data_IF_349654927964
#
_entry.id   IF_349654927964
#
_cell.length_a   1.000
_cell.length_b   1.000
_cell.length_c   1.000
_cell.angle_alpha   90.00
_cell.angle_beta   90.00
_cell.angle_gamma   90.00
#
_symmetry.space_group_name_H-M   'P 1'
#
loop_
_entity.id
_entity.type
_entity.pdbx_description
1 polymer ?
#
# COMPACT_ATOMS: atom_id res chain seq x y z
N UNK A 1 20.43 27.51 -14.72
CA UNK A 1 19.08 26.51 -14.72
C UNK A 1 18.98 25.38 -14.12
N UNK A 2 20.28 25.03 -13.73
CA UNK A 2 20.67 23.74 -12.98
C UNK A 2 20.87 23.91 -11.39
N UNK A 3 20.82 24.59 -10.90
CA UNK A 3 20.45 24.82 -9.47
C UNK A 3 19.26 24.44 -8.52
N UNK A 4 18.35 24.43 -8.91
CA UNK A 4 17.41 24.35 -8.43
C UNK A 4 17.09 22.44 -8.69
N UNK A 5 17.22 21.58 -9.83
CA UNK A 5 17.33 20.19 -9.27
C UNK A 5 18.25 19.84 -8.39
N UNK A 6 19.34 20.39 -8.24
CA UNK A 6 20.35 20.26 -7.39
C UNK A 6 19.88 20.28 -5.82
N UNK A 7 18.97 21.17 -5.57
CA UNK A 7 19.16 21.46 -4.25
C UNK A 7 17.79 20.91 -3.47
N UNK A 8 16.70 21.39 -4.90
CA UNK A 8 15.32 21.44 -4.13
C UNK A 8 15.12 19.39 -4.66
N UNK A 9 15.46 19.04 -5.02
CA UNK A 9 15.11 17.27 -5.51
C UNK A 9 15.84 16.79 -3.89
N UNK A 10 16.96 16.56 -3.87
CA UNK A 10 17.21 16.01 -2.25
C UNK A 10 16.56 16.23 -1.66
N UNK A 11 16.37 17.84 -0.97
CA UNK A 11 14.83 18.30 0.01
C UNK A 11 13.62 17.68 -0.19
N UNK A 12 13.14 17.37 -1.26
CA UNK A 12 11.98 16.79 -1.81
C UNK A 12 12.06 15.23 -1.75
N UNK A 13 13.14 14.59 -1.36
CA UNK A 13 13.01 12.72 -1.38
C UNK A 13 12.00 12.64 -0.22
N UNK A 14 12.53 13.00 0.77
CA UNK A 14 11.22 12.36 2.08
C UNK A 14 10.10 12.50 1.82
N UNK A 15 9.13 13.96 1.20
CA UNK A 15 8.18 14.54 0.30
C UNK A 15 7.82 13.18 -0.97
N UNK A 16 8.80 13.12 -1.26
CA UNK A 16 8.23 12.08 -2.52
C UNK A 16 8.23 10.57 -2.42
N UNK A 17 8.62 10.23 -1.70
CA UNK A 17 8.65 9.03 -0.70
C UNK A 17 7.25 8.67 -0.09
N UNK A 18 6.63 9.96 0.97
CA UNK A 18 5.21 9.90 0.99
C UNK A 18 4.06 9.69 0.07
N UNK A 19 4.66 10.77 -0.89
CA UNK A 19 3.67 10.63 -1.97
C UNK A 19 3.40 9.52 -3.05
N UNK A 20 4.72 8.59 -2.85
CA UNK A 20 4.39 7.34 -3.71
C UNK A 20 3.53 6.25 -2.66
N UNK A 21 3.57 6.06 -1.23
CA UNK A 21 3.65 4.81 -0.27
C UNK A 21 1.87 5.18 -0.84
N UNK A 22 1.54 6.48 -0.22
CA UNK A 22 0.21 6.85 -0.12
C UNK A 22 -1.07 5.93 -0.83
N UNK A 23 -0.48 6.62 -2.58
CA UNK A 23 -0.96 5.75 -3.16
C UNK A 23 -1.28 4.62 -3.67
N UNK A 24 -0.15 3.88 -3.41
CA UNK A 24 0.54 2.27 -2.99
C UNK A 24 -0.82 2.14 -2.26
N UNK A 25 -0.29 2.18 -0.75
CA UNK A 25 -1.35 1.74 0.76
C UNK A 25 -2.96 1.85 0.11
N UNK A 26 -3.49 3.10 -0.61
CA UNK A 26 -4.76 3.29 -1.15
C UNK A 26 -5.30 2.00 -2.14
N UNK A 27 -4.52 1.98 -3.46
CA UNK A 27 -4.57 0.60 -4.51
C UNK A 27 -4.73 -0.86 -4.00
N UNK A 28 -4.12 -0.50 -2.44
CA UNK A 28 -4.28 -2.33 -2.39
C UNK A 28 -5.67 -2.32 -1.37
N UNK A 29 -6.36 -1.01 -0.85
CA UNK A 29 -7.48 -1.21 0.00
C UNK A 29 -8.94 -0.90 -0.98
N UNK A 30 -8.57 -0.61 -2.45
CA UNK A 30 -9.53 -0.48 -3.16
C UNK A 30 -10.18 -2.22 -3.52
N UNK A 31 -11.56 -2.25 -2.90
CA UNK A 31 -12.41 -3.09 -3.24
C UNK A 31 -13.63 -2.92 -4.57
N UNK A 32 -13.82 -2.04 -4.03
CA UNK A 32 -14.93 -1.59 -5.02
C UNK A 32 -14.91 -0.90 -6.39
N UNK A 33 -14.21 -0.64 -6.87
CA UNK A 33 -13.83 -0.42 -8.37
C UNK A 33 -13.65 -1.85 -9.30
N UNK A 34 -12.63 -2.42 -8.39
CA UNK A 34 -12.39 -3.64 -7.95
C UNK A 34 -13.03 -4.41 -8.78
N UNK A 35 -14.41 -4.44 -7.80
CA UNK A 35 -15.61 -5.61 -8.28
C UNK A 35 -16.24 -4.93 -9.12
N UNK A 36 -16.61 -3.97 -9.83
CA UNK A 36 -17.37 -3.02 -10.75
C UNK A 36 -16.58 -3.23 -11.94
N UNK A 37 -15.69 -3.04 -12.24
CA UNK A 37 -15.00 -2.89 -13.35
C UNK A 37 -14.02 -4.61 -14.10
N UNK A 38 -13.44 -5.45 -12.71
CA UNK A 38 -13.26 -6.44 -13.21
C UNK A 38 -13.66 -7.76 -12.93
N UNK A 39 -14.22 -7.93 -14.21
CA UNK A 39 -15.18 -9.13 -14.69
C UNK A 39 -14.69 -10.00 -14.47
N UNK A 40 -13.48 -11.09 -15.29
CA UNK A 40 -12.59 -11.99 -15.44
C UNK A 40 -12.07 -12.23 -14.53
N UNK A 41 -12.19 -13.47 -13.62
CA UNK A 41 -11.36 -13.98 -12.40
C UNK A 41 -10.19 -13.89 -12.31
N UNK A 42 -9.16 -13.69 -13.66
CA UNK A 42 -8.35 -14.02 -13.84
C UNK A 42 -7.47 -12.66 -13.22
N UNK A 43 -7.96 -11.43 -13.41
CA UNK A 43 -7.59 -10.35 -14.08
C UNK A 43 -7.65 -9.34 -12.08
N UNK A 44 -8.61 -10.39 -11.21
CA UNK A 44 -8.97 -9.72 -10.08
C UNK A 44 -8.32 -9.34 -9.04
N UNK A 45 -7.97 -7.77 -8.40
CA UNK A 45 -7.37 -7.35 -7.72
C UNK A 45 -7.22 -8.69 -5.94
N UNK A 46 -6.11 -9.03 -5.34
CA UNK A 46 -6.24 -9.67 -4.37
C UNK A 46 -7.01 -10.15 -3.33
N UNK A 47 -7.34 -8.50 -2.89
CA UNK A 47 -8.16 -8.26 -2.25
C UNK A 47 -9.93 -8.61 -2.55
N UNK A 48 -10.47 -8.70 -4.05
CA UNK A 48 -11.64 -8.67 -4.47
C UNK A 48 -11.62 -10.55 -4.77
N UNK A 49 -10.28 -11.04 -4.95
CA UNK A 49 -10.02 -12.36 -5.30
C UNK A 49 -10.34 -13.44 -4.15
N UNK A 50 -10.06 -12.69 -2.83
CA UNK A 50 -10.00 -13.20 -1.17
C UNK A 50 -11.69 -12.86 -1.22
N UNK A 51 -12.47 -11.68 -1.32
CA UNK A 51 -13.68 -11.86 -0.81
C UNK A 51 -14.24 -12.58 -1.54
N UNK A 52 -14.40 -13.00 -2.91
CA UNK A 52 -15.50 -13.47 -3.92
C UNK A 52 -15.24 -15.09 -3.22
N UNK A 53 -13.80 -15.78 -3.28
CA UNK A 53 -13.36 -16.97 -2.72
C UNK A 53 -13.75 -17.63 -1.45
N UNK A 54 -13.68 -16.61 -0.36
CA UNK A 54 -13.80 -17.32 1.02
C UNK A 54 -14.74 -16.72 1.63
N UNK A 55 -15.97 -15.90 0.79
CA UNK A 55 -17.01 -16.04 1.01
C UNK A 55 -17.87 -16.10 -0.12
N UNK A 56 -18.51 -17.27 0.85
CA UNK A 56 -19.93 -18.24 -0.40
C UNK A 56 -20.71 -18.33 0.44
N UNK A 57 -21.92 -17.24 -0.07
CA UNK A 57 -22.99 -17.28 0.28
C UNK A 57 -23.17 -16.91 1.91
N UNK A 58 -23.56 -18.00 2.67
CA UNK A 58 -23.68 -17.98 4.20
C UNK A 58 -22.33 -18.37 4.95
N UNK A 59 -21.72 -19.17 3.87
CA UNK A 59 -20.37 -19.79 4.73
C UNK A 59 -19.09 -19.04 4.64
N UNK A 60 -18.27 -18.81 6.16
CA UNK A 60 -17.59 -17.83 6.01
C UNK A 60 -16.39 -18.63 6.42
N UNK A 61 -15.08 -18.68 5.49
CA UNK A 61 -13.77 -19.66 6.24
C UNK A 61 -12.95 -18.23 6.45
N UNK A 62 -13.33 -18.03 7.75
CA UNK A 62 -12.74 -17.02 8.97
C UNK A 62 -10.94 -17.30 9.21
N UNK A 63 -11.10 -18.39 9.12
CA UNK A 63 -9.49 -18.94 9.38
C UNK A 63 -8.57 -18.63 8.33
N UNK A 64 -8.41 -18.64 6.88
CA UNK A 64 -8.28 -18.33 5.31
C UNK A 64 -8.75 -17.16 5.23
N UNK A 65 -9.90 -16.53 6.01
CA UNK A 65 -9.82 -14.90 5.96
C UNK A 65 -8.96 -14.27 6.42
N UNK A 66 -8.68 -14.59 7.28
CA UNK A 66 -7.50 -13.66 8.84
C UNK A 66 -6.19 -13.91 7.74
N UNK A 67 -5.95 -15.22 7.83
CA UNK A 67 -4.66 -15.94 6.93
C UNK A 67 -4.19 -14.45 5.41
N UNK A 68 -5.55 -14.49 4.92
CA UNK A 68 -5.24 -13.74 3.38
C UNK A 68 -5.03 -12.19 3.81
N UNK A 69 -5.66 -11.86 5.20
CA UNK A 69 -5.53 -10.51 5.24
C UNK A 69 -4.64 -10.10 5.80
N UNK A 70 -3.72 -11.16 6.62
CA UNK A 70 -2.47 -11.00 6.94
C UNK A 70 -1.55 -10.96 5.89
N UNK A 71 -1.59 -11.69 5.26
CA UNK A 71 -0.72 -11.79 3.59
C UNK A 71 -0.84 -10.66 2.99
N UNK A 72 -2.47 -9.69 2.96
CA UNK A 72 -2.21 -8.73 1.97
C UNK A 72 -1.65 -7.45 2.89
N UNK A 73 -1.75 -7.31 3.91
CA UNK A 73 -0.88 -6.18 5.16
C UNK A 73 0.45 -6.74 5.02
N UNK A 74 1.06 -7.76 5.22
CA UNK A 74 2.49 -8.01 4.97
C UNK A 74 3.18 -7.46 4.13
N UNK A 75 2.88 -6.96 2.95
CA UNK A 75 3.61 -6.11 1.79
C UNK A 75 3.52 -4.76 2.51
N UNK A 76 2.44 -4.42 2.52
CA UNK A 76 1.94 -2.94 3.37
C UNK A 76 3.23 -2.57 4.97
N UNK A 77 2.78 -3.93 5.83
CA UNK A 77 4.04 -3.94 6.45
C UNK A 77 5.18 -3.47 6.59
N UNK A 78 5.64 -4.15 5.29
CA UNK A 78 6.95 -4.55 4.67
C UNK A 78 7.76 -3.12 4.14
N UNK A 79 6.89 -2.47 3.45
CA UNK A 79 6.76 -0.90 3.14
C UNK A 79 6.80 -0.29 4.01
N UNK A 80 6.45 0.04 5.27
CA UNK A 80 6.01 0.91 6.24
C UNK A 80 7.38 0.67 7.11
N UNK A 81 8.14 -0.27 7.31
CA UNK A 81 9.01 -0.46 8.23
C UNK A 81 10.15 -0.27 6.93
N UNK A 82 10.51 -0.17 5.83
CA UNK A 82 12.04 -0.01 5.54
C UNK A 82 11.37 1.47 5.05
N UNK A 83 10.64 2.33 5.20
CA UNK A 83 10.43 3.69 4.97
C UNK A 83 10.24 4.03 6.71
N UNK A 84 9.79 3.66 7.70
CA UNK A 84 10.09 4.07 9.43
C UNK A 84 11.22 5.00 9.24
N UNK A 85 12.96 4.46 8.89
CA UNK A 85 13.66 5.26 9.17
C UNK A 85 14.18 6.61 8.32
N UNK A 86 13.60 6.63 7.80
CA UNK A 86 13.63 7.86 6.60
C UNK A 86 12.40 9.40 7.10
N UNK A 87 11.41 8.56 7.89
CA UNK A 87 10.14 9.53 8.29
C UNK A 87 10.95 9.81 9.97
N UNK A 88 11.75 8.86 10.60
CA UNK A 88 12.48 9.12 11.78
C UNK A 88 13.35 9.92 11.41
N UNK A 89 14.74 9.81 9.98
CA UNK A 89 15.40 10.74 9.84
C UNK A 89 14.45 12.17 9.70
N UNK A 90 13.77 12.19 9.00
CA UNK A 90 12.93 13.35 8.91
C UNK A 90 12.77 14.02 10.04
N UNK A 91 12.11 13.50 10.85
CA UNK A 91 11.63 13.95 12.04
C UNK A 91 13.09 14.65 13.31
N UNK A 92 14.62 13.92 13.09
CA UNK A 92 15.23 14.04 14.08
C UNK A 92 16.40 14.97 12.69
N UNK A 93 16.22 15.03 11.66
CA UNK A 93 17.18 16.15 10.89
C UNK A 93 16.71 17.68 11.33
N UNK A 94 15.66 18.25 11.78
CA UNK A 94 15.25 19.25 12.39
C UNK A 94 16.57 19.84 14.12
N UNK A 95 17.80 18.84 13.92
CA UNK A 95 18.17 18.78 15.09
C UNK A 95 19.84 18.99 14.85
N UNK A 96 20.00 19.87 13.66
CA UNK A 96 21.38 20.59 13.23
C UNK A 96 21.47 21.17 12.36
#
# INVERSE_FOLDING_TARGET
MGGIVRVIVPLSRPGLVIATIFPITFAMNEVLYAVVYVGPRTERTVTVAIASTLIRGDIFYWGALMAAGLLVGLPLAILFMLYMDHFIRGLTGGSS
#
